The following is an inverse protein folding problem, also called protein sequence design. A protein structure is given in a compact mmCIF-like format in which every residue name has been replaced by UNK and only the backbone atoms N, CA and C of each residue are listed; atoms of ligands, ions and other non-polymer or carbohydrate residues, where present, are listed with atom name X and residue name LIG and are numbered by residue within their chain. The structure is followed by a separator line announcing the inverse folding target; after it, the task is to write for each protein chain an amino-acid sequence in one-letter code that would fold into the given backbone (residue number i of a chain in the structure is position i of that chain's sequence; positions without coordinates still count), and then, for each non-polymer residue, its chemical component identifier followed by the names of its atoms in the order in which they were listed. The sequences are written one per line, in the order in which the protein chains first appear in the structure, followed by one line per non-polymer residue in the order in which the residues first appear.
data_IF_495286188037
#
_entry.id   IF_495286188037
#
_cell.length_a   1.000
_cell.length_b   1.000
_cell.length_c   1.000
_cell.angle_alpha   90.00
_cell.angle_beta   90.00
_cell.angle_gamma   90.00
#
_symmetry.space_group_name_H-M   'P 1'
#
loop_
_entity.id
_entity.type
_entity.pdbx_description
1 polymer ?
#
# COMPACT_ATOMS: atom_id res chain seq x y z
N UNK A 1 -23.78 13.51 13.84
CA UNK A 1 -23.42 12.59 14.64
C UNK A 1 -22.15 11.39 14.05
N UNK A 2 -21.41 11.56 15.16
CA UNK A 2 -19.72 11.36 14.95
C UNK A 2 -19.92 9.61 14.33
N UNK A 3 -19.02 9.86 13.06
CA UNK A 3 -18.97 8.60 12.46
C UNK A 3 -17.55 7.26 13.15
N UNK A 4 -18.06 6.60 13.51
CA UNK A 4 -16.80 5.59 14.42
C UNK A 4 -17.19 3.84 13.55
N UNK A 5 -15.57 4.25 13.68
CA UNK A 5 -15.32 2.98 12.65
C UNK A 5 -15.98 1.53 13.50
N UNK A 6 -16.43 0.74 13.10
CA UNK A 6 -17.06 -0.55 14.06
C UNK A 6 -15.80 -1.18 14.14
N UNK A 7 -14.22 -1.60 13.61
CA UNK A 7 -13.79 -2.21 13.53
C UNK A 7 -12.93 -2.48 15.22
N UNK A 8 -12.39 -0.55 15.54
CA UNK A 8 -11.12 -0.61 16.42
C UNK A 8 -11.90 1.00 17.35
N UNK A 9 -13.16 1.01 16.81
CA UNK A 9 -13.52 2.47 17.66
C UNK A 9 -13.22 3.77 17.64
N UNK A 10 -12.41 3.63 16.34
CA UNK A 10 -12.21 5.19 15.87
C UNK A 10 -13.01 6.19 15.53
N UNK A 11 -12.86 7.17 16.24
CA UNK A 11 -13.76 8.57 15.61
C UNK A 11 -13.31 8.90 14.40
N UNK A 12 -14.13 9.19 12.77
CA UNK A 12 -13.92 9.62 11.57
C UNK A 12 -13.58 10.92 12.12
N UNK A 13 -12.29 11.57 11.86
CA UNK A 13 -11.81 13.23 12.03
C UNK A 13 -12.36 13.13 10.39
N UNK A 14 -12.79 14.72 10.48
CA UNK A 14 -13.20 15.12 9.29
C UNK A 14 -12.10 14.96 8.11
N UNK A 15 -10.25 14.63 8.58
CA UNK A 15 -9.29 15.08 7.66
C UNK A 15 -9.11 13.48 7.33
N UNK A 16 -10.22 12.53 7.33
CA UNK A 16 -10.46 11.29 6.78
C UNK A 16 -11.34 10.87 5.83
N UNK A 17 -10.86 10.35 4.57
CA UNK A 17 -12.00 10.34 4.03
C UNK A 17 -12.54 8.58 3.88
N UNK A 18 -13.24 8.13 4.81
CA UNK A 18 -13.68 6.39 4.98
C UNK A 18 -15.14 6.23 5.31
N UNK A 19 -16.00 5.69 4.66
CA UNK A 19 -17.31 5.22 4.31
C UNK A 19 -17.44 4.34 5.79
N UNK A 20 -17.11 3.24 5.54
CA UNK A 20 -17.59 2.45 6.60
C UNK A 20 -16.01 1.63 8.28
N UNK A 21 -14.60 1.28 7.36
CA UNK A 21 -14.42 0.53 7.96
C UNK A 21 -13.16 2.31 8.18
N UNK A 22 -12.35 2.47 9.28
CA UNK A 22 -11.03 3.35 9.30
C UNK A 22 -9.53 2.59 8.08
N UNK A 23 -9.22 3.44 7.94
CA UNK A 23 -7.81 2.40 6.79
C UNK A 23 -7.53 1.62 7.38
N UNK A 24 -6.70 1.86 8.11
CA UNK A 24 -5.83 0.51 9.15
C UNK A 24 -7.42 -0.52 9.19
N UNK A 25 -7.85 -0.74 9.76
CA UNK A 25 -9.26 -1.56 9.65
C UNK A 25 -9.63 -2.35 8.37
N UNK A 26 -9.28 -1.37 7.12
CA UNK A 26 -10.04 -1.98 6.32
C UNK A 26 -8.48 -2.70 5.34
N UNK A 27 -7.49 -2.02 5.48
CA UNK A 27 -6.30 -2.68 5.42
C UNK A 27 -6.15 -4.00 5.73
N UNK A 28 -6.54 -4.51 7.59
CA UNK A 28 -5.98 -5.46 7.96
C UNK A 28 -7.00 -6.65 7.50
N UNK A 29 -8.24 -5.93 6.80
CA UNK A 29 -9.27 -7.09 6.56
C UNK A 29 -9.18 -7.42 5.04
N UNK A 30 -8.16 -6.69 3.62
CA UNK A 30 -7.99 -6.91 2.64
C UNK A 30 -6.94 -7.76 3.20
N UNK A 31 -5.42 -7.57 3.71
CA UNK A 31 -4.78 -8.44 3.59
C UNK A 31 -5.12 -9.93 4.01
N UNK A 32 -6.43 -10.01 5.10
CA UNK A 32 -6.77 -11.39 5.72
C UNK A 32 -7.42 -12.20 4.39
N UNK A 33 -8.37 -11.35 3.89
CA UNK A 33 -8.76 -11.73 2.72
C UNK A 33 -7.80 -12.45 1.21
N UNK A 34 -6.83 -11.56 0.98
CA UNK A 34 -5.56 -12.09 0.69
C UNK A 34 -5.13 -13.38 0.89
N UNK A 35 -4.49 -13.57 2.36
CA UNK A 35 -3.71 -14.81 2.74
C UNK A 35 -4.93 -16.03 2.99
N UNK A 36 -5.85 -15.75 2.85
CA UNK A 36 -7.44 -16.52 2.56
C UNK A 36 -7.40 -17.24 1.42
N UNK A 37 -7.10 -16.16 0.52
CA UNK A 37 -7.54 -17.06 -0.51
C UNK A 37 -6.35 -17.43 -1.18
N UNK A 38 -5.07 -16.95 -1.17
CA UNK A 38 -3.95 -17.91 -1.44
C UNK A 38 -3.86 -19.21 -0.45
N UNK A 39 -3.93 -19.12 0.53
CA UNK A 39 -4.27 -20.72 1.19
C UNK A 39 -5.25 -21.43 0.40
N UNK A 40 -6.08 -20.99 0.08
CA UNK A 40 -6.99 -22.24 -0.71
C UNK A 40 -6.18 -22.45 -2.43
N UNK A 41 -5.68 -21.67 -2.24
CA UNK A 41 -4.79 -22.12 -3.62
C UNK A 41 -5.25 -21.14 -4.86
N UNK A 42 -6.27 -19.83 -4.84
CA UNK A 42 -6.38 -18.64 -5.18
C UNK A 42 -5.41 -17.79 -5.61
N UNK A 43 -5.34 -17.25 -6.69
CA UNK A 43 -4.84 -15.99 -7.26
C UNK A 43 -5.59 -14.67 -6.74
N UNK A 44 -5.89 -13.90 -5.89
CA UNK A 44 -6.55 -13.15 -5.74
C UNK A 44 -6.02 -11.48 -6.58
N UNK A 45 -4.85 -11.67 -6.88
CA UNK A 45 -3.85 -10.29 -7.39
C UNK A 45 -3.37 -9.72 -6.04
N UNK A 46 -2.29 -9.35 -6.39
CA UNK A 46 -1.80 -8.41 -4.89
C UNK A 46 -1.19 -7.07 -5.47
N UNK A 47 -1.93 -6.60 -6.91
CA UNK A 47 -1.78 -4.79 -6.94
C UNK A 47 -2.53 -4.00 -5.88
N UNK A 48 -1.53 -3.34 -5.68
CA UNK A 48 -1.88 -1.56 -4.68
C UNK A 48 -1.10 -0.55 -4.40
N UNK A 49 -1.55 0.50 -4.94
CA UNK A 49 -1.26 2.01 -4.44
C UNK A 49 0.04 1.97 -3.27
N UNK A 50 -0.47 1.36 -2.37
CA UNK A 50 -0.24 1.94 -0.94
C UNK A 50 0.70 0.96 -0.12
N UNK A 51 0.88 -0.17 -0.49
CA UNK A 51 1.95 -1.08 -0.07
C UNK A 51 2.31 -2.11 -0.98
N UNK A 52 3.28 -2.86 -0.65
CA UNK A 52 3.17 -4.28 -1.45
C UNK A 52 2.89 -5.33 -0.64
N UNK A 53 2.45 -6.26 -0.93
CA UNK A 53 1.88 -7.81 -0.63
C UNK A 53 2.58 -8.96 -1.53
N UNK A 54 3.22 -9.62 -0.48
CA UNK A 54 3.88 -11.33 -0.63
C UNK A 54 2.65 -11.88 -1.63
N UNK A 55 2.61 -12.32 -2.99
CA UNK A 55 1.62 -13.14 -3.70
C UNK A 55 1.88 -14.62 -3.04
N UNK A 56 2.74 -14.89 -2.42
CA UNK A 56 2.77 -16.48 -1.99
C UNK A 56 2.25 -16.37 -0.52
N UNK A 57 1.96 -15.84 0.73
CA UNK A 57 1.85 -15.41 1.51
C UNK A 57 0.91 -14.62 2.19
N UNK A 58 0.57 -13.56 1.31
CA UNK A 58 -0.33 -12.41 1.64
C UNK A 58 -0.05 -11.17 2.41
N UNK A 59 1.13 -11.49 2.78
CA UNK A 59 1.90 -10.29 4.26
C UNK A 59 2.14 -9.26 3.33
N UNK A 60 1.50 -8.17 3.69
CA UNK A 60 2.29 -6.62 3.54
C UNK A 60 3.96 -6.84 3.62
N UNK A 61 4.60 -6.59 2.62
CA UNK A 61 5.99 -6.45 2.94
C UNK A 61 6.74 -4.97 3.71
N UNK A 62 7.14 -4.64 4.65
CA UNK A 62 7.14 -3.40 5.21
C UNK A 62 8.21 -2.88 4.26
N UNK A 63 7.75 -1.69 3.93
CA UNK A 63 7.87 -0.92 3.11
C UNK A 63 8.69 0.87 3.41
N UNK A 64 8.03 0.62 5.01
CA UNK A 64 8.21 2.04 5.59
C UNK A 64 9.83 2.94 5.54
N UNK A 65 10.34 2.18 5.27
CA UNK A 65 12.24 2.27 5.25
C UNK A 65 12.72 3.46 3.97
N UNK A 66 13.36 4.52 4.82
CA UNK A 66 13.89 5.36 3.60
C UNK A 66 14.13 4.64 2.33
N UNK A 67 14.48 5.87 1.43
CA UNK A 67 14.92 5.40 0.14
C UNK A 67 15.60 4.84 -0.61
N UNK A 68 16.66 4.98 0.95
CA UNK A 68 18.30 4.10 0.71
C UNK A 68 18.17 2.66 1.02
N UNK A 69 16.37 2.11 1.49
CA UNK A 69 16.60 0.56 2.26
C UNK A 69 15.85 0.07 0.98
N UNK A 70 14.45 0.55 0.79
CA UNK A 70 13.97 0.20 -0.52
C UNK A 70 13.84 0.90 -1.76
N UNK A 71 15.40 1.20 -2.54
CA UNK A 71 14.98 2.11 -3.71
C UNK A 71 13.85 1.39 -4.85
N UNK A 72 13.88 0.63 -4.76
CA UNK A 72 12.98 -0.56 -5.70
C UNK A 72 11.27 0.06 -5.70
N UNK A 73 11.19 0.48 -4.91
CA UNK A 73 9.38 1.32 -4.82
C UNK A 73 9.44 2.30 -5.38
N UNK A 74 10.57 3.24 -6.17
CA UNK A 74 11.17 4.59 -6.63
C UNK A 74 11.50 4.48 -7.85
N UNK A 75 11.44 3.17 -8.47
CA UNK A 75 12.39 3.03 -9.79
C UNK A 75 11.20 2.04 -10.63
N UNK A 76 10.49 3.01 -11.82
CA UNK A 76 10.09 1.68 -12.57
C UNK A 76 10.98 0.68 -13.27
N UNK A 77 9.80 -0.15 -13.50
CA UNK A 77 10.14 -1.61 -13.81
C UNK A 77 9.60 -2.96 -12.95
N UNK A 78 10.49 -4.19 -13.61
CA UNK A 78 10.89 -5.18 -13.12
C UNK A 78 11.67 -5.46 -11.85
N UNK A 79 11.41 -5.59 -10.10
CA UNK A 79 12.48 -6.43 -9.27
C UNK A 79 12.69 -7.10 -8.80
N UNK A 80 13.61 -8.03 -8.63
CA UNK A 80 13.38 -9.04 -7.96
C UNK A 80 13.14 -8.67 -6.19
N UNK A 81 12.30 -9.08 -5.55
CA UNK A 81 12.22 -8.95 -3.80
C UNK A 81 12.01 -10.70 -3.02
N UNK A 82 13.07 -10.33 -2.62
CA UNK A 82 12.87 -11.34 -0.97
C UNK A 82 11.59 -11.17 -0.07
N UNK A 83 10.57 -11.92 -0.01
CA UNK A 83 10.19 -11.93 0.97
C UNK A 83 10.23 -12.26 2.84
N UNK A 84 10.43 -11.38 3.39
CA UNK A 84 11.30 -11.47 5.04
C UNK A 84 10.39 -12.32 5.80
N UNK A 85 8.90 -12.61 5.22
CA UNK A 85 7.87 -13.66 6.23
C UNK A 85 7.78 -14.90 5.77
N UNK A 86 8.12 -15.20 4.37
CA UNK A 86 8.18 -16.54 3.40
C UNK A 86 9.61 -17.12 2.96
N UNK A 87 10.45 -16.07 3.06
CA UNK A 87 11.91 -16.12 2.10
C UNK A 87 11.68 -16.69 0.62
N UNK A 88 10.57 -16.38 0.00
CA UNK A 88 10.29 -16.94 -1.28
C UNK A 88 10.53 -15.19 -2.09
N UNK A 89 11.42 -15.26 -3.18
CA UNK A 89 11.75 -14.50 -4.25
C UNK A 89 10.49 -13.80 -5.04
N UNK A 90 9.84 -12.87 -5.28
CA UNK A 90 9.05 -12.61 -6.31
C UNK A 90 9.52 -11.56 -7.02
N UNK A 91 8.85 -11.21 -8.23
CA UNK A 91 9.06 -10.14 -8.86
C UNK A 91 7.94 -8.87 -8.66
N UNK A 92 8.45 -7.88 -8.62
CA UNK A 92 7.68 -6.27 -7.89
C UNK A 92 7.58 -5.60 -9.31
N UNK A 93 6.49 -5.38 -9.86
CA UNK A 93 6.39 -4.32 -10.78
C UNK A 93 6.23 -2.99 -10.21
N UNK A 94 6.99 -2.41 -10.53
CA UNK A 94 6.65 -0.51 -10.21
C UNK A 94 6.59 0.03 -10.96
N UNK A 95 5.35 0.98 -11.42
CA UNK A 95 4.63 1.90 -12.24
C UNK A 95 4.38 2.89 -11.25
N UNK A 96 5.18 4.20 -11.91
CA UNK A 96 5.63 5.32 -11.68
C UNK A 96 4.86 6.91 -12.49
N UNK A 97 3.78 7.78 -11.79
CA UNK A 97 3.73 8.46 -12.46
C UNK A 97 3.61 10.14 -11.41
N UNK A 98 3.99 10.87 -12.45
CA UNK A 98 4.87 12.01 -11.73
C UNK A 98 3.85 13.08 -12.30
N UNK A 99 2.98 14.31 -11.60
CA UNK A 99 2.03 15.13 -12.00
C UNK A 99 2.82 16.77 -11.81
N UNK A 100 3.65 17.59 -12.35
CA UNK A 100 3.71 18.89 -12.33
C UNK A 100 3.27 20.13 -12.33
N UNK A 101 2.81 21.01 -11.65
CA UNK A 101 2.03 22.63 -11.81
C UNK A 101 2.88 23.23 -11.34
N UNK A 102 3.04 24.48 -11.94
CA UNK A 102 4.29 25.59 -12.18
C UNK A 102 3.75 26.99 -12.24
N UNK A 103 3.86 27.99 -11.37
CA UNK A 103 3.41 28.98 -11.61
C UNK A 103 4.46 30.59 -12.14
N UNK A 104 4.18 31.84 -12.22
CA UNK A 104 5.68 32.69 -12.76
C UNK A 104 6.02 33.75 -11.21
N UNK A 105 7.25 33.46 -11.29
CA UNK A 105 7.65 34.33 -10.33
C UNK A 105 7.33 35.83 -11.05
N UNK A 106 6.89 36.25 -9.97
CA UNK A 106 6.30 38.12 -10.22
C UNK A 106 7.60 39.06 -9.90
N UNK A 107 8.18 39.44 -10.97
CA UNK A 107 9.64 40.13 -10.53
C UNK A 107 8.95 41.03 -10.00
N UNK A 108 9.39 41.69 -8.77
CA UNK A 108 8.72 43.31 -8.16
C UNK A 108 9.75 44.05 -8.70
N UNK A 109 9.46 45.16 -9.82
CA UNK A 109 9.92 46.36 -10.60
C UNK A 109 10.14 47.49 -9.12
#
# INVERSE_FOLDING_TARGET
MEKICPGCGKIKSFLFSWEKLCYTCNKEKELKEIQKAIRNGEDPGTCSSDYVICPYCGNEIETNYEYEDFPELYKEGDHEIECPECEKTFIMETSISYYYETRKAEEDE
#
